data_IF_085965435773
#
_entry.id   IF_085965435773
#
_cell.length_a   1.000
_cell.length_b   1.000
_cell.length_c   1.000
_cell.angle_alpha   90.00
_cell.angle_beta   90.00
_cell.angle_gamma   90.00
#
_symmetry.space_group_name_H-M   'P 1'
#
loop_
_entity.id
_entity.type
_entity.pdbx_description
1 polymer ?
#
# COMPACT_ATOMS: atom_id res chain seq x y z
N UNK A 1 7.87 8.89 1.29
CA UNK A 1 9.05 8.93 0.76
C UNK A 1 9.04 7.84 -0.50
N UNK A 2 7.98 6.98 -0.23
CA UNK A 2 8.01 5.14 -0.52
C UNK A 2 7.37 5.47 -2.35
N UNK A 3 6.00 6.02 -2.58
CA UNK A 3 5.71 6.00 -3.50
C UNK A 3 6.26 6.98 -4.96
N UNK A 4 6.40 8.29 -4.13
CA UNK A 4 6.97 9.67 -4.58
C UNK A 4 9.13 9.27 -5.99
N UNK A 5 9.51 8.08 -5.21
CA UNK A 5 10.69 7.76 -5.69
C UNK A 5 10.25 6.83 -6.66
N UNK A 6 9.52 5.92 -6.61
CA UNK A 6 9.21 5.01 -7.90
C UNK A 6 8.97 5.86 -8.79
N UNK A 7 7.60 6.51 -8.68
CA UNK A 7 6.41 7.61 -9.53
C UNK A 7 7.68 8.79 -10.24
N UNK A 8 8.24 9.10 -9.18
CA UNK A 8 9.74 10.20 -10.36
C UNK A 8 10.91 9.27 -11.07
N UNK A 9 10.95 8.04 -10.88
CA UNK A 9 11.40 7.14 -11.61
C UNK A 9 10.75 7.18 -12.73
N UNK A 10 9.92 5.98 -12.88
CA UNK A 10 8.79 6.35 -13.95
C UNK A 10 9.04 7.70 -14.90
N UNK A 11 8.57 8.77 -13.84
CA UNK A 11 8.53 9.92 -15.11
C UNK A 11 9.55 10.19 -15.24
N UNK A 12 10.68 10.51 -15.35
CA UNK A 12 11.70 10.95 -15.67
C UNK A 12 12.78 9.65 -16.69
N UNK A 13 12.26 8.56 -16.64
CA UNK A 13 12.28 7.88 -17.71
C UNK A 13 12.04 7.99 -19.01
N UNK A 14 10.31 8.19 -18.73
CA UNK A 14 9.53 8.41 -19.81
C UNK A 14 9.69 9.82 -20.43
N UNK A 15 10.23 10.68 -19.77
CA UNK A 15 10.59 12.36 -20.24
C UNK A 15 12.37 12.21 -20.97
N UNK A 16 12.89 11.58 -20.32
CA UNK A 16 14.15 11.46 -20.67
C UNK A 16 14.63 10.97 -22.35
N UNK A 17 13.70 9.96 -22.10
CA UNK A 17 13.73 8.97 -23.74
C UNK A 17 12.83 9.90 -24.56
N UNK A 18 11.93 10.97 -24.45
CA UNK A 18 11.08 11.73 -25.31
C UNK A 18 11.73 12.95 -25.77
N UNK A 19 12.52 13.68 -24.78
CA UNK A 19 13.45 14.67 -24.99
C UNK A 19 14.64 14.05 -26.11
N UNK A 20 14.97 12.69 -26.19
CA UNK A 20 15.78 12.39 -27.31
C UNK A 20 15.71 12.38 -28.37
N UNK A 21 14.00 12.86 -28.28
CA UNK A 21 13.26 12.95 -30.21
C UNK A 21 13.17 11.27 -30.04
N UNK A 22 12.51 10.24 -29.32
CA UNK A 22 12.20 9.06 -29.46
C UNK A 22 10.52 9.38 -29.59
N UNK A 23 10.07 8.30 -30.50
CA UNK A 23 8.53 8.28 -30.40
C UNK A 23 8.26 7.33 -29.31
N UNK A 24 6.77 7.43 -28.61
CA UNK A 24 5.93 7.24 -27.20
C UNK A 24 6.45 5.88 -27.00
N UNK A 25 6.67 5.26 -27.69
CA UNK A 25 6.80 3.76 -27.13
C UNK A 25 8.10 3.79 -26.36
N UNK A 26 9.35 4.12 -27.10
CA UNK A 26 10.47 4.46 -26.39
C UNK A 26 10.50 5.23 -24.85
N UNK A 27 9.75 6.16 -24.72
CA UNK A 27 9.06 6.53 -23.22
C UNK A 27 8.90 5.46 -22.37
N UNK A 28 7.77 4.63 -22.96
CA UNK A 28 7.63 3.56 -22.38
C UNK A 28 8.45 2.24 -21.52
N UNK A 29 9.57 2.27 -23.04
CA UNK A 29 10.65 1.53 -22.67
C UNK A 29 11.28 2.20 -21.35
N UNK A 30 12.17 3.57 -21.51
CA UNK A 30 12.44 4.32 -20.58
C UNK A 30 12.11 4.43 -19.29
N UNK A 31 10.56 4.39 -18.92
CA UNK A 31 10.12 4.23 -17.71
C UNK A 31 10.28 3.07 -17.05
N UNK A 32 10.18 1.97 -17.80
CA UNK A 32 10.34 0.29 -17.06
C UNK A 32 11.41 0.09 -16.83
N UNK A 33 12.76 1.07 -17.92
CA UNK A 33 13.86 0.66 -17.80
C UNK A 33 14.42 1.59 -16.46
N UNK A 34 14.40 2.74 -16.12
CA UNK A 34 14.86 3.44 -14.94
C UNK A 34 14.01 2.97 -13.87
N UNK A 35 12.60 2.83 -13.82
CA UNK A 35 12.21 2.30 -12.50
C UNK A 35 12.30 0.60 -12.21
N UNK A 36 12.56 -0.46 -13.08
CA UNK A 36 13.27 -1.42 -12.54
C UNK A 36 15.03 -1.09 -12.08
N UNK A 37 15.55 -0.25 -12.96
CA UNK A 37 16.91 0.16 -11.97
C UNK A 37 16.83 0.51 -10.65
N UNK A 38 15.90 1.50 -10.58
CA UNK A 38 15.72 2.10 -8.66
C UNK A 38 14.88 1.35 -8.05
N UNK A 39 14.75 -0.07 -8.60
CA UNK A 39 13.96 -1.33 -7.43
C UNK A 39 14.38 -2.09 -7.33
N UNK A 40 15.62 -2.59 -8.07
CA UNK A 40 16.68 -3.39 -8.53
C UNK A 40 17.29 -3.17 -7.43
N UNK A 41 18.09 -2.75 -6.56
CA UNK A 41 19.25 -2.80 -5.61
C UNK A 41 17.93 -2.91 -4.07
N UNK A 42 17.34 -2.45 -4.17
CA UNK A 42 16.45 -2.82 -2.96
C UNK A 42 15.73 -4.42 -2.76
N UNK A 43 15.45 -4.47 -4.19
CA UNK A 43 15.02 -6.24 -4.34
C UNK A 43 16.18 -6.92 -4.11
N UNK A 44 17.86 -7.05 -4.15
CA UNK A 44 18.42 -7.42 -4.28
C UNK A 44 18.97 -7.50 -2.39
N UNK A 45 18.77 -6.48 -2.31
CA UNK A 45 18.51 -6.27 -0.38
C UNK A 45 17.99 -7.18 0.33
N UNK A 46 16.81 -7.16 -0.28
CA UNK A 46 15.84 -7.59 0.35
C UNK A 46 15.91 -9.34 0.40
N UNK A 47 16.61 -10.08 -0.98
CA UNK A 47 16.53 -11.27 -1.04
C UNK A 47 17.72 -11.92 -0.17
N UNK A 48 18.78 -10.79 -0.39
CA UNK A 48 19.89 -11.33 0.84
C UNK A 48 19.53 -11.35 2.28
N UNK A 49 19.01 -10.50 3.01
CA UNK A 49 18.42 -9.97 4.22
C UNK A 49 17.28 -11.14 4.37
N UNK A 50 16.46 -11.59 3.67
CA UNK A 50 15.73 -12.88 3.65
C UNK A 50 16.10 -14.09 3.54
N UNK A 51 17.10 -14.19 3.20
CA UNK A 51 17.84 -15.60 2.82
C UNK A 51 18.81 -15.50 4.81
N UNK A 52 19.28 -14.32 4.82
CA UNK A 52 19.87 -14.76 5.87
C UNK A 52 18.68 -15.23 7.44
N UNK A 53 17.93 -14.20 7.53
CA UNK A 53 16.91 -14.50 8.39
C UNK A 53 16.28 -15.71 8.48
N UNK A 54 15.92 -16.65 7.09
CA UNK A 54 15.45 -17.57 7.34
C UNK A 54 16.44 -18.32 7.74
N UNK A 55 17.84 -17.99 7.46
CA UNK A 55 18.91 -19.18 8.09
C UNK A 55 18.36 -19.11 9.27
N UNK A 56 18.37 -18.35 10.05
CA UNK A 56 18.91 -18.06 11.66
C UNK A 56 17.29 -17.91 11.97
N UNK A 57 16.42 -18.00 11.59
CA UNK A 57 15.02 -17.57 12.30
C UNK A 57 14.77 -18.68 13.13
N UNK A 58 15.51 -19.94 13.56
CA UNK A 58 15.42 -20.75 15.13
C UNK A 58 16.42 -20.22 15.90
N UNK A 59 16.86 -18.91 15.47
CA UNK A 59 18.05 -18.63 16.86
C UNK A 59 16.97 -18.16 17.44
N UNK A 60 17.00 -18.12 18.74
CA UNK A 60 16.32 -17.75 20.36
C UNK A 60 16.67 -15.93 20.03
N UNK A 61 17.29 -15.39 19.36
CA UNK A 61 17.25 -13.68 20.03
C UNK A 61 16.70 -13.26 18.53
N UNK A 62 16.79 -14.14 17.34
CA UNK A 62 15.73 -13.75 16.23
C UNK A 62 14.79 -13.87 16.41
N UNK A 63 14.09 -15.49 16.86
CA UNK A 63 12.40 -15.33 17.48
C UNK A 63 11.89 -14.34 18.23
N UNK A 64 12.76 -14.03 18.96
CA UNK A 64 12.13 -12.92 20.23
C UNK A 64 12.12 -11.48 19.41
N UNK A 65 12.91 -11.28 18.52
CA UNK A 65 12.72 -10.22 17.83
C UNK A 65 11.40 -10.10 16.75
N UNK A 66 11.39 -11.00 16.51
CA UNK A 66 9.93 -11.54 15.43
C UNK A 66 9.02 -11.33 16.04
N UNK A 67 8.97 -11.86 17.74
CA UNK A 67 7.90 -11.76 18.44
C UNK A 67 7.46 -10.16 19.24
N UNK A 68 8.44 -9.15 19.14
CA UNK A 68 8.13 -7.74 19.41
C UNK A 68 7.48 -7.04 18.01
N UNK A 69 8.11 -7.73 16.89
CA UNK A 69 8.15 -6.88 15.70
C UNK A 69 6.58 -6.78 14.76
N UNK A 70 5.86 -8.08 15.19
CA UNK A 70 4.09 -8.17 15.31
C UNK A 70 3.43 -7.41 15.39
N UNK A 71 3.34 -7.47 17.09
CA UNK A 71 2.59 -6.23 17.88
C UNK A 71 2.73 -4.99 17.09
N UNK A 72 4.33 -5.06 16.90
CA UNK A 72 4.71 -3.76 16.41
C UNK A 72 4.19 -2.81 15.16
N UNK A 73 4.06 -3.71 14.16
CA UNK A 73 3.15 -3.77 13.07
C UNK A 73 1.73 -2.96 13.21
N UNK A 74 1.54 -4.37 13.95
CA UNK A 74 -0.34 -3.92 13.89
C UNK A 74 -0.81 -3.28 15.03
N UNK A 75 0.09 -2.65 15.43
CA UNK A 75 0.28 -0.91 16.47
C UNK A 75 0.37 0.04 15.37
N UNK A 76 1.06 -0.17 14.45
CA UNK A 76 1.77 0.83 13.28
C UNK A 76 0.60 0.68 11.95
N UNK A 77 -0.01 -0.08 11.77
CA UNK A 77 -1.14 -0.42 11.14
C UNK A 77 -2.62 0.07 11.56
N UNK A 78 -2.46 -0.10 12.87
CA UNK A 78 -4.21 0.83 13.82
C UNK A 78 -3.13 2.25 14.15
N UNK A 79 -2.47 2.84 14.35
CA UNK A 79 -2.24 4.32 14.00
C UNK A 79 -2.35 4.82 12.73
N UNK A 80 -1.70 4.05 11.64
CA UNK A 80 -2.06 4.86 10.22
C UNK A 80 -3.74 4.87 10.19
N UNK A 81 -4.58 3.74 10.41
CA UNK A 81 -5.79 3.75 10.41
C UNK A 81 -6.70 5.09 11.04
N UNK A 82 -6.01 5.27 12.65
CA UNK A 82 -6.84 6.38 13.10
C UNK A 82 -5.96 7.59 12.43
N UNK A 83 -5.29 7.92 11.71
CA UNK A 83 -4.73 8.96 11.01
C UNK A 83 -5.75 9.22 9.98
N UNK A 84 -6.28 8.07 9.49
CA UNK A 84 -6.97 8.26 7.93
C UNK A 84 -8.71 8.54 8.40
N UNK A 85 -8.93 7.72 10.20
CA UNK A 85 -10.34 8.58 10.57
C UNK A 85 -10.20 10.22 10.59
N UNK A 86 -10.29 10.93 9.52
CA UNK A 86 -10.38 12.68 9.69
C UNK A 86 -11.76 12.77 9.03
N UNK A 87 -12.52 13.60 9.19
CA UNK A 87 -13.84 14.68 8.53
C UNK A 87 -13.50 14.55 6.87
N UNK A 88 -12.37 14.33 6.37
CA UNK A 88 -12.65 14.65 4.95
C UNK A 88 -12.78 13.00 4.61
N UNK A 89 -12.05 12.09 5.05
CA UNK A 89 -12.53 10.57 4.98
C UNK A 89 -13.41 9.97 5.28
N UNK A 90 -13.92 10.21 6.74
CA UNK A 90 -15.59 9.92 6.73
C UNK A 90 -16.51 10.93 6.74
N UNK A 91 -16.07 11.85 6.44
CA UNK A 91 -17.75 12.85 6.36
C UNK A 91 -17.83 13.45 8.21
N UNK A 92 -17.93 15.06 8.03
CA UNK A 92 -18.75 15.49 9.10
C UNK A 92 -19.97 14.96 10.00
N UNK A 93 -20.13 14.95 11.10
CA UNK A 93 -21.19 14.34 11.81
C UNK A 93 -22.25 15.76 11.67
N UNK A 94 -22.07 17.00 11.56
CA UNK A 94 -23.11 18.00 11.22
C UNK A 94 -23.23 18.71 10.20
N UNK A 95 -22.23 18.56 9.25
CA UNK A 95 -21.99 18.77 7.98
C UNK A 95 -23.15 17.88 6.75
N UNK A 96 -22.64 16.68 6.60
CA UNK A 96 -23.20 15.83 5.84
C UNK A 96 -23.43 14.47 6.13
N UNK A 97 -24.06 13.87 6.84
CA UNK A 97 -24.88 12.68 8.15
C UNK A 97 -24.50 11.83 7.32
N UNK A 98 -25.01 12.00 5.98
CA UNK A 98 -25.15 10.93 5.34
C UNK A 98 -23.94 10.17 4.97
N UNK A 99 -22.86 10.96 4.58
CA UNK A 99 -21.64 10.49 4.16
C UNK A 99 -21.21 9.37 5.67
N UNK A 100 -21.47 10.60 6.46
CA UNK A 100 -20.44 9.46 7.57
C UNK A 100 -21.35 7.58 7.96
N UNK A 101 -22.50 7.83 7.84
CA UNK A 101 -23.11 6.54 8.12
C UNK A 101 -22.54 5.77 7.22
N UNK A 102 -22.70 6.13 6.02
CA UNK A 102 -22.31 5.55 4.76
C UNK A 102 -20.73 5.13 5.00
N UNK A 103 -19.45 5.40 5.56
CA UNK A 103 -18.59 5.16 5.60
C UNK A 103 -18.68 4.41 7.10
N UNK A 104 -19.16 4.71 8.21
CA UNK A 104 -19.22 3.27 8.87
C UNK A 104 -19.90 1.93 8.81
N UNK A 105 -20.73 2.01 7.98
CA UNK A 105 -21.72 0.72 7.43
C UNK A 105 -20.66 0.25 6.37
N UNK A 106 -19.60 0.77 5.49
CA UNK A 106 -18.57 -0.17 4.57
C UNK A 106 -17.35 -0.27 5.72
N UNK A 107 -17.05 0.32 6.67
CA UNK A 107 -16.36 0.08 8.01
C UNK A 107 -16.96 -1.47 8.24
N UNK A 108 -17.94 -1.09 9.14
CA UNK A 108 -18.56 -2.75 9.61
C UNK A 108 -18.75 -3.28 8.36
N UNK A 109 -19.28 -3.41 7.22
CA UNK A 109 -19.37 -4.49 5.89
C UNK A 109 -17.59 -4.98 6.07
N UNK A 110 -16.94 -3.85 5.95
CA UNK A 110 -15.36 -4.75 6.04
C UNK A 110 -15.07 -5.63 7.01
N UNK A 111 -14.87 -5.38 8.44
CA UNK A 111 -14.90 -5.51 9.43
C UNK A 111 -15.62 -7.08 9.16
N UNK A 112 -16.86 -7.47 9.46
CA UNK A 112 -17.25 -8.22 9.55
C UNK A 112 -16.93 -9.57 8.26
N UNK A 113 -16.60 -8.88 6.95
CA UNK A 113 -16.33 -9.59 5.68
C UNK A 113 -14.86 -10.43 5.81
N UNK A 114 -13.99 -9.89 6.54
CA UNK A 114 -12.75 -10.33 6.93
C UNK A 114 -12.85 -11.42 8.04
N UNK A 115 -13.52 -11.08 9.30
CA UNK A 115 -13.78 -11.82 10.29
C UNK A 115 -14.31 -13.20 9.78
N UNK A 116 -15.66 -12.96 9.37
CA UNK A 116 -16.56 -13.91 9.27
C UNK A 116 -16.58 -15.08 7.82
N UNK A 117 -15.83 -14.25 6.77
CA UNK A 117 -16.44 -14.75 5.30
C UNK A 117 -14.78 -14.98 4.69
N UNK A 118 -13.68 -14.83 5.23
CA UNK A 118 -12.76 -14.73 5.07
C UNK A 118 -12.70 -14.45 3.90
N UNK A 119 -12.80 -12.79 3.51
CA UNK A 119 -12.79 -12.72 1.64
C UNK A 119 -11.38 -12.36 2.17
N UNK A 120 -11.16 -12.63 0.70
CA UNK A 120 -9.01 -11.70 0.75
C UNK A 120 -9.22 -10.06 0.93
N UNK A 121 -8.39 -9.84 1.02
CA UNK A 121 -7.94 -7.92 1.47
C UNK A 121 -8.26 -7.42 -0.30
N UNK A 122 -8.16 -8.26 -0.75
CA UNK A 122 -8.21 -7.65 -2.63
C UNK A 122 -9.19 -7.20 -2.81
N UNK A 123 -9.96 -8.50 -2.82
CA UNK A 123 -11.93 -8.35 -3.05
C UNK A 123 -12.26 -7.47 -1.74
N UNK A 124 -12.14 -7.62 -0.74
CA UNK A 124 -12.63 -6.06 -0.06
C UNK A 124 -12.54 -4.58 -0.25
N UNK A 125 -11.20 -4.44 -0.77
CA UNK A 125 -10.77 -3.13 -1.38
C UNK A 125 -11.92 -2.89 -2.61
N UNK A 126 -11.62 -3.71 -3.39
CA UNK A 126 -12.56 -3.67 -4.36
C UNK A 126 -13.86 -3.20 -4.24
N UNK A 127 -14.73 -4.05 -3.31
CA UNK A 127 -15.85 -3.99 -3.05
C UNK A 127 -16.19 -2.51 -2.28
N UNK A 128 -15.42 -2.11 -1.83
CA UNK A 128 -15.42 -0.81 -1.07
C UNK A 128 -15.19 0.19 -2.02
N UNK A 129 -14.73 0.07 -2.58
CA UNK A 129 -14.59 1.05 -3.91
C UNK A 129 -15.75 1.29 -4.80
N UNK A 130 -16.10 0.17 -5.36
CA UNK A 130 -17.39 0.42 -5.80
C UNK A 130 -18.49 0.69 -4.61
N UNK A 131 -18.83 0.08 -3.74
CA UNK A 131 -19.60 0.50 -2.86
C UNK A 131 -19.88 1.76 -2.61
N UNK A 132 -18.17 2.39 -2.61
CA UNK A 132 -18.08 4.09 -1.59
C UNK A 132 -18.43 4.54 -3.48
N UNK A 133 -18.12 4.44 -4.27
CA UNK A 133 -18.25 5.35 -5.83
C UNK A 133 -20.09 4.94 -5.88
N UNK A 134 -20.87 4.34 -5.34
CA UNK A 134 -22.13 4.13 -5.68
C UNK A 134 -22.94 4.70 -4.82
N UNK A 135 -22.62 5.12 -3.58
CA UNK A 135 -23.15 5.80 -2.38
C UNK A 135 -23.05 7.19 -1.85
N UNK A 136 -21.72 7.33 -2.55
CA UNK A 136 -21.52 8.60 -1.88
C UNK A 136 -20.84 9.48 -3.31
#
# INVERSE_FOLDING_TARGET
PGPIGINSATYVGYTAAMDMGHEWYWGVLGSLTATTAVVLPSFILMLIISKFLMKYKNHPVVEHVFQGLRPAVVGLLAAAALLLMTEENFGSRTGCPWQFWISVGIFLFTFIGQRVYKMGPVLLIVLCGVTGMLLL
#
